data_IF_539173006181
#
_entry.id   IF_539173006181
#
_cell.length_a   1.000
_cell.length_b   1.000
_cell.length_c   1.000
_cell.angle_alpha   90.00
_cell.angle_beta   90.00
_cell.angle_gamma   90.00
#
_symmetry.space_group_name_H-M   'P 1'
#
loop_
_entity.id
_entity.type
_entity.pdbx_description
1 polymer ?
#
# COMPACT_ATOMS: atom_id res chain seq x y z
N UNK A 1 -5.73 3.09 -1.43
CA UNK A 1 -5.06 2.75 -0.66
C UNK A 1 -5.99 1.40 -0.38
N UNK A 2 -6.08 0.97 -1.46
CA UNK A 2 -7.25 -0.73 -1.65
C UNK A 2 -6.39 -1.78 -1.86
N UNK A 3 -5.02 -1.72 -2.35
CA UNK A 3 -3.83 -2.67 -2.96
C UNK A 3 -4.39 -4.08 -1.78
N UNK A 4 -4.31 -3.76 -0.36
CA UNK A 4 -4.60 -5.19 0.38
C UNK A 4 -6.06 -6.05 0.10
N UNK A 5 -6.95 -4.65 -0.82
CA UNK A 5 -8.13 -5.47 -0.81
C UNK A 5 -8.37 -6.35 -1.82
N UNK A 6 -7.25 -5.99 -2.68
CA UNK A 6 -7.06 -6.61 -4.38
C UNK A 6 -5.98 -7.82 -4.27
N UNK A 7 -5.32 -8.31 -3.51
CA UNK A 7 -3.90 -9.20 -3.14
C UNK A 7 -5.07 -10.49 -4.06
N UNK A 8 -5.87 -10.65 -3.54
CA UNK A 8 -5.88 -12.33 -3.61
C UNK A 8 -5.26 -13.45 -3.23
N UNK A 9 -4.98 -14.60 -3.31
CA UNK A 9 -4.19 -15.67 -2.39
C UNK A 9 -2.67 -15.60 -2.78
N UNK A 10 -2.50 -15.06 -4.19
CA UNK A 10 -0.69 -14.84 -4.42
C UNK A 10 -0.71 -13.21 -5.14
N UNK A 11 -1.97 -12.29 -4.88
CA UNK A 11 -1.08 -11.36 -5.72
C UNK A 11 -1.57 -10.86 -7.29
N UNK A 12 -2.08 -11.84 -7.58
CA UNK A 12 -2.62 -11.95 -8.82
C UNK A 12 -3.90 -11.00 -9.02
N UNK A 13 -4.57 -10.27 -8.24
CA UNK A 13 -5.43 -9.57 -8.22
C UNK A 13 -5.03 -7.80 -8.77
N UNK A 14 -4.25 -8.02 -7.76
CA UNK A 14 -3.34 -6.85 -7.75
C UNK A 14 -2.21 -6.60 -9.14
N UNK A 15 -2.45 -7.34 -9.58
CA UNK A 15 -1.62 -7.51 -11.34
C UNK A 15 -2.86 -7.41 -12.18
N UNK A 16 -3.70 -7.90 -11.96
CA UNK A 16 -5.07 -7.40 -13.02
C UNK A 16 -5.28 -6.23 -12.75
N UNK A 17 -5.37 -5.52 -12.09
CA UNK A 17 -5.73 -3.62 -11.88
C UNK A 17 -4.60 -3.27 -12.96
N UNK A 18 -3.12 -3.36 -11.91
CA UNK A 18 -2.48 -2.85 -13.16
C UNK A 18 -2.18 -3.03 -14.32
N UNK A 19 -2.79 -4.09 -14.89
CA UNK A 19 -2.64 -4.52 -16.12
C UNK A 19 -3.42 -3.73 -16.98
N UNK A 20 -4.89 -3.70 -15.78
CA UNK A 20 -5.99 -3.18 -16.89
C UNK A 20 -5.61 -1.35 -16.55
N UNK A 21 -4.77 -0.73 -15.60
CA UNK A 21 -4.56 0.74 -15.80
C UNK A 21 -3.54 0.48 -16.87
N UNK A 22 -2.55 -0.05 -17.08
CA UNK A 22 -1.51 0.07 -17.89
C UNK A 22 -2.64 0.32 -19.42
N UNK A 23 -3.34 -0.62 -19.86
CA UNK A 23 -4.37 -0.45 -20.74
C UNK A 23 -5.09 0.50 -21.01
N UNK A 24 -5.22 1.24 -20.26
CA UNK A 24 -6.07 2.53 -20.12
C UNK A 24 -5.41 3.44 -20.53
N UNK A 25 -3.96 3.64 -20.11
CA UNK A 25 -3.22 4.86 -19.71
C UNK A 25 -2.87 4.98 -21.57
N UNK A 26 -2.88 6.35 -22.08
CA UNK A 26 -2.03 6.60 -22.48
C UNK A 26 -0.07 6.09 -22.66
N UNK A 27 0.47 6.04 -23.96
CA UNK A 27 2.09 5.86 -23.89
C UNK A 27 2.19 7.35 -23.13
N UNK A 28 3.34 6.72 -22.28
CA UNK A 28 3.59 8.13 -21.52
C UNK A 28 2.89 8.81 -20.22
N UNK A 29 1.68 7.74 -20.59
CA UNK A 29 0.90 8.10 -19.05
C UNK A 29 1.33 7.76 -17.69
N UNK A 30 0.81 8.69 -16.54
CA UNK A 30 1.51 7.83 -14.80
C UNK A 30 0.39 7.41 -14.27
N UNK A 31 1.06 6.52 -13.52
CA UNK A 31 0.00 6.28 -12.43
C UNK A 31 0.34 6.64 -10.60
N UNK A 32 -0.77 7.27 -10.29
CA UNK A 32 -0.54 7.42 -9.03
C UNK A 32 -0.61 6.32 -7.76
N UNK A 33 0.24 5.84 -6.68
CA UNK A 33 0.08 5.04 -5.94
C UNK A 33 -0.12 5.18 -4.25
N UNK A 34 -0.89 5.27 -3.88
CA UNK A 34 -1.14 5.38 -2.20
C UNK A 34 -1.02 4.28 -1.25
N UNK A 35 -0.34 3.75 -0.60
CA UNK A 35 -1.49 2.51 -0.08
C UNK A 35 0.02 2.26 1.71
N UNK A 36 -0.92 1.36 2.62
CA UNK A 36 -0.30 1.37 3.67
C UNK A 36 0.73 0.81 3.57
N UNK A 37 1.76 1.25 3.81
CA UNK A 37 3.38 0.58 3.66
C UNK A 37 3.98 -0.75 4.67
N UNK A 38 4.00 -1.85 4.61
CA UNK A 38 4.74 -3.03 5.34
C UNK A 38 6.22 -2.76 5.56
N UNK A 39 6.22 -3.47 6.34
CA UNK A 39 7.74 -3.66 6.94
C UNK A 39 8.08 -4.92 5.61
N UNK A 40 9.43 -5.15 5.12
CA UNK A 40 9.80 -5.77 4.53
C UNK A 40 9.43 -7.39 5.00
N UNK A 41 9.73 -8.22 3.90
CA UNK A 41 9.70 -9.21 3.92
C UNK A 41 8.20 -9.96 4.56
N UNK A 42 7.15 -9.01 4.75
CA UNK A 42 5.87 -9.87 5.24
C UNK A 42 5.39 -10.84 3.98
N UNK A 43 4.50 -12.18 4.59
CA UNK A 43 3.55 -12.61 3.51
C UNK A 43 2.47 -12.07 2.74
N UNK A 44 1.88 -12.81 1.71
CA UNK A 44 0.64 -11.96 1.65
C UNK A 44 0.04 -12.13 2.86
N UNK A 45 -0.39 -13.29 3.29
CA UNK A 45 -1.28 -13.62 3.99
C UNK A 45 -1.68 -12.44 5.03
N UNK A 46 -0.53 -12.21 5.76
CA UNK A 46 0.17 -10.83 6.35
C UNK A 46 -0.43 -9.74 5.94
N UNK A 47 -0.42 -9.51 4.65
CA UNK A 47 -0.92 -7.86 4.20
C UNK A 47 -2.20 -7.49 4.17
N UNK A 48 -2.66 -9.24 3.89
CA UNK A 48 -4.31 -9.26 4.00
C UNK A 48 -4.90 -8.59 5.28
N UNK A 49 -4.30 -9.72 6.16
CA UNK A 49 -5.04 -9.67 7.67
C UNK A 49 -4.23 -8.18 8.03
N UNK A 50 -2.99 -7.44 8.05
CA UNK A 50 -3.47 -6.29 8.72
C UNK A 50 -3.41 -4.76 7.48
N UNK A 51 -3.42 -4.94 5.99
CA UNK A 51 -3.66 -3.98 5.48
C UNK A 51 -2.67 -2.95 4.95
N UNK A 52 -1.46 -3.75 5.44
CA UNK A 52 -0.43 -3.36 5.05
C UNK A 52 0.74 -4.26 4.21
N UNK A 53 0.96 -3.38 2.58
CA UNK A 53 1.68 -3.92 1.60
C UNK A 53 2.85 -3.79 1.45
N UNK A 54 3.97 -4.65 1.47
CA UNK A 54 5.06 -4.10 0.81
C UNK A 54 5.54 -3.61 -0.53
N UNK A 55 6.31 -2.52 -0.49
CA UNK A 55 6.51 -1.84 -1.34
C UNK A 55 7.36 -2.42 -2.80
N UNK A 56 8.08 -3.61 -2.14
CA UNK A 56 8.05 -4.41 -3.31
C UNK A 56 7.06 -5.10 -4.02
N UNK A 57 6.58 -5.73 -3.09
CA UNK A 57 5.47 -5.91 -3.73
C UNK A 57 4.24 -5.71 -5.01
N UNK A 58 4.65 -3.89 -4.21
CA UNK A 58 3.54 -2.82 -5.15
C UNK A 58 4.25 -2.78 -6.74
N UNK A 59 5.97 -2.60 -6.15
CA UNK A 59 6.37 -2.35 -7.20
C UNK A 59 6.74 -3.04 -8.45
N UNK A 60 6.90 -4.67 -7.84
CA UNK A 60 7.30 -5.52 -8.71
C UNK A 60 5.70 -6.16 -9.84
N UNK A 61 4.46 -5.86 -9.25
CA UNK A 61 3.48 -5.84 -9.73
C UNK A 61 3.27 -5.18 -11.15
N UNK A 62 3.45 -3.83 -10.96
CA UNK A 62 3.13 -2.95 -11.54
C UNK A 62 4.43 -3.01 -12.43
N UNK A 63 5.31 -3.14 -12.33
CA UNK A 63 6.49 -3.03 -13.64
C UNK A 63 6.25 -5.07 -14.17
N UNK A 64 5.62 -5.68 -13.47
CA UNK A 64 5.42 -7.07 -14.45
C UNK A 64 4.60 -6.40 -15.43
N UNK A 65 3.04 -5.48 -15.03
CA UNK A 65 2.53 -4.45 -15.93
C UNK A 65 3.06 -4.24 -16.86
N UNK A 66 3.85 -3.95 -17.03
CA UNK A 66 5.07 -2.84 -17.90
C UNK A 66 5.03 -1.44 -17.64
N UNK A 67 4.69 -1.27 -15.95
CA UNK A 67 4.73 0.05 -16.06
C UNK A 67 6.51 0.08 -15.51
N UNK A 68 7.27 1.37 -15.49
CA UNK A 68 8.57 1.78 -15.00
C UNK A 68 8.20 2.89 -13.83
N UNK A 69 8.84 2.32 -12.67
CA UNK A 69 8.81 3.25 -11.39
C UNK A 69 9.33 4.86 -11.94
N UNK A 70 8.65 5.79 -11.73
CA UNK A 70 9.36 7.03 -12.01
C UNK A 70 10.21 7.57 -10.63
N UNK A 71 9.32 7.76 -9.45
CA UNK A 71 9.30 8.61 -8.93
C UNK A 71 8.69 7.58 -7.50
N UNK A 72 9.70 7.98 -6.25
CA UNK A 72 8.72 7.58 -4.83
C UNK A 72 8.47 9.23 -3.89
N UNK A 73 8.02 9.39 -3.16
CA UNK A 73 7.87 10.10 -2.19
C UNK A 73 7.74 9.66 -0.44
N UNK A 74 8.14 10.31 0.43
CA UNK A 74 8.05 10.21 1.58
C UNK A 74 7.27 11.23 2.43
N UNK A 75 6.41 11.65 1.73
CA UNK A 75 5.17 12.55 2.00
C UNK A 75 3.70 12.20 2.59
N UNK A 76 3.38 11.09 2.73
CA UNK A 76 2.55 10.22 3.39
C UNK A 76 3.48 9.42 4.53
N UNK A 77 4.67 9.44 4.72
CA UNK A 77 5.40 8.40 5.61
C UNK A 77 5.46 8.67 7.11
N UNK A 78 5.29 7.69 7.94
CA UNK A 78 4.69 8.18 9.09
C UNK A 78 6.06 7.22 10.40
N UNK A 79 7.33 7.55 10.32
CA UNK A 79 7.97 6.75 11.27
C UNK A 79 7.69 6.50 12.40
N UNK A 80 6.75 6.93 13.04
CA UNK A 80 5.94 6.61 14.53
C UNK A 80 5.16 5.17 14.16
N UNK A 81 4.77 4.88 12.93
CA UNK A 81 3.82 3.57 12.64
C UNK A 81 4.89 2.45 12.67
N UNK A 82 4.20 2.04 13.89
CA UNK A 82 5.27 0.33 14.52
C UNK A 82 4.98 -0.77 13.83
N UNK A 83 3.56 -0.67 12.64
CA UNK A 83 3.27 -1.20 11.64
C UNK A 83 2.90 -3.42 12.45
N UNK A 84 2.36 -2.83 13.72
CA UNK A 84 2.33 -4.13 14.72
C UNK A 84 1.28 -3.94 15.08
N UNK A 85 0.55 -3.57 15.01
CA UNK A 85 -0.39 -3.28 15.22
C UNK A 85 -2.04 -3.64 15.72
N UNK A 86 -3.05 -4.60 16.91
CA UNK A 86 -3.66 -5.87 16.79
C UNK A 86 -4.44 -5.98 15.65
N UNK A 87 -4.86 -5.25 15.04
CA UNK A 87 -6.26 -4.84 13.94
C UNK A 87 -5.20 -4.45 12.87
N UNK A 88 -4.20 -4.53 12.44
CA UNK A 88 -3.60 -3.49 11.55
C UNK A 88 -3.48 -1.77 11.61
N UNK A 89 -3.64 -1.81 10.18
CA UNK A 89 -3.61 -0.25 9.82
C UNK A 89 -5.17 -0.17 10.23
N UNK A 90 -6.38 -0.61 10.87
CA UNK A 90 -7.49 -0.01 11.51
C UNK A 90 -7.46 -0.01 12.84
N UNK A 91 -6.37 -0.35 13.56
CA UNK A 91 -6.40 0.13 14.90
C UNK A 91 -5.70 1.62 15.06
N UNK A 92 -5.16 2.55 13.91
CA UNK A 92 -5.12 3.36 13.95
C UNK A 92 -5.99 4.80 13.44
N UNK A 93 -6.10 6.24 13.34
CA UNK A 93 -6.61 6.46 12.93
C UNK A 93 -6.73 6.62 11.59
N UNK A 94 -8.12 7.01 10.74
CA UNK A 94 -9.19 7.18 11.46
C UNK A 94 -10.40 6.18 11.99
N UNK A 95 -9.45 4.96 11.80
CA UNK A 95 -10.75 3.80 11.93
C UNK A 95 -10.74 3.32 13.74
N UNK A 96 -9.64 3.49 14.05
CA UNK A 96 -9.65 3.74 15.93
C UNK A 96 -10.31 2.25 16.02
N UNK A 97 -9.95 1.24 15.28
CA UNK A 97 -10.97 -0.11 15.81
C UNK A 97 -11.18 -0.76 17.15
N UNK A 98 -9.84 -0.65 17.61
CA UNK A 98 -9.87 -0.65 19.16
C UNK A 98 -10.81 0.53 20.02
N UNK A 99 -10.89 1.20 19.78
CA UNK A 99 -12.18 2.62 20.10
C UNK A 99 -11.51 3.03 21.44
N UNK A 100 -12.17 1.99 22.94
CA UNK A 100 -11.23 2.78 23.98
C UNK A 100 -9.91 2.59 24.36
N UNK A 101 -9.96 1.50 23.71
CA UNK A 101 -8.77 0.40 23.87
C UNK A 101 -7.11 1.32 23.53
N UNK A 102 -6.52 1.86 24.51
CA UNK A 102 -5.28 2.59 24.00
C UNK A 102 -5.27 4.05 22.97
N UNK A 103 -6.95 4.41 23.05
CA UNK A 103 -6.92 5.33 21.86
C UNK A 103 -5.98 6.35 21.84
N UNK A 104 -5.55 6.57 23.26
CA UNK A 104 -4.76 8.06 23.13
C UNK A 104 -3.39 8.05 22.33
N UNK A 105 -2.88 6.27 22.93
CA UNK A 105 -1.49 6.04 21.98
C UNK A 105 -1.69 6.14 20.55
N UNK A 106 -2.33 5.64 19.97
CA UNK A 106 -2.82 5.51 19.01
C UNK A 106 -3.06 6.99 18.28
N UNK A 107 -4.01 7.68 18.71
CA UNK A 107 -4.00 9.57 18.34
C UNK A 107 -2.68 9.55 18.09
N UNK A 108 -1.82 9.46 19.02
CA UNK A 108 -0.49 10.00 19.00
C UNK A 108 0.50 9.48 18.13
N UNK A 109 0.40 7.80 17.49
CA UNK A 109 1.00 7.64 16.13
C UNK A 109 0.52 8.33 15.23
N UNK A 110 -0.68 8.51 14.66
CA UNK A 110 -1.52 8.80 14.12
C UNK A 110 -1.87 8.36 12.84
N UNK A 111 -2.04 8.65 11.74
CA UNK A 111 -2.63 7.64 10.46
C UNK A 111 -0.88 6.57 10.35
N UNK A 112 -1.70 5.57 9.50
CA UNK A 112 -0.68 4.86 8.89
C UNK A 112 0.91 5.19 8.07
N UNK A 113 1.99 4.69 8.08
CA UNK A 113 3.06 4.89 7.39
C UNK A 113 2.65 4.39 6.32
N UNK A 114 2.59 5.44 4.98
CA UNK A 114 2.37 5.03 3.54
C UNK A 114 3.56 5.20 2.90
N UNK A 115 3.30 4.80 1.19
CA UNK A 115 3.84 4.72 0.59
C UNK A 115 3.18 5.57 -0.48
N UNK A 116 4.37 6.61 -1.73
CA UNK A 116 3.55 7.10 -2.31
C UNK A 116 4.45 7.23 -3.55
N UNK A 117 3.96 6.12 -4.99
CA UNK A 117 4.64 5.71 -5.95
C UNK A 117 4.04 6.70 -7.39
N UNK A 118 4.98 6.62 -7.89
CA UNK A 118 5.32 7.14 -9.12
C UNK A 118 5.03 6.11 -10.64
N UNK A 119 4.59 5.89 -11.24
CA UNK A 119 4.73 4.48 -12.51
C UNK A 119 4.69 5.26 -13.42
N UNK A 120 5.21 5.23 -14.39
CA UNK A 120 5.11 5.69 -15.93
C UNK A 120 4.79 4.84 -17.14
N UNK A 121 3.95 4.36 -17.56
CA UNK A 121 3.56 3.82 -19.23
C UNK A 121 4.85 4.75 -20.07
N UNK A 122 5.79 3.26 -20.55
CA UNK A 122 6.26 3.66 -21.54
C UNK A 122 6.16 3.94 -22.62
N UNK A 123 6.73 4.85 -23.52
CA UNK A 123 6.23 5.45 -24.85
C UNK A 123 5.84 4.72 -26.15
#
# INVERSE_FOLDING_TARGET
RNIHNWLGEDGSGVGKVFEQAYAALKPGGILGVVEHRARPGISIKEMKKSGYVTEELTINLAEKAGFNLSNKSEINANVKDTKDHPNGVWTLPPSLYLKDGDKQKYLQIGESDRMTLLFKKPI
#
